data_IF_859078770557
#
_entry.id   IF_859078770557
#
_cell.length_a   1.000
_cell.length_b   1.000
_cell.length_c   1.000
_cell.angle_alpha   90.00
_cell.angle_beta   90.00
_cell.angle_gamma   90.00
#
_symmetry.space_group_name_H-M   'P 1'
#
loop_
_entity.id
_entity.type
_entity.pdbx_description
1 polymer ?
#
# COMPACT_ATOMS: atom_id res chain seq x y z
N UNK A 1 -9.83 -14.71 -0.74
CA UNK A 1 -9.53 -13.49 0.05
C UNK A 1 -10.57 -12.86 -0.07
N UNK A 2 -10.99 -12.18 1.33
CA UNK A 2 -11.69 -10.88 1.44
C UNK A 2 -11.61 -9.07 0.94
N UNK A 3 -12.32 -8.59 0.68
CA UNK A 3 -12.22 -7.26 0.57
C UNK A 3 -11.44 -6.52 1.57
N UNK A 4 -11.13 -5.75 1.72
CA UNK A 4 -10.35 -5.06 2.65
C UNK A 4 -10.41 -3.74 2.11
N UNK A 5 -9.70 -3.10 1.03
CA UNK A 5 -10.10 -1.48 0.80
C UNK A 5 -9.85 -1.25 -0.79
N UNK A 6 -10.62 -0.32 -0.94
CA UNK A 6 -11.05 0.52 -2.24
C UNK A 6 -10.51 1.79 -2.67
N UNK A 7 -8.78 1.94 -3.73
CA UNK A 7 -8.19 3.01 -3.97
C UNK A 7 -8.75 3.56 -4.84
N UNK A 8 -8.75 5.07 -5.50
CA UNK A 8 -9.38 5.59 -6.72
C UNK A 8 -8.03 5.73 -7.64
N UNK A 9 -7.28 4.91 -7.01
CA UNK A 9 -5.88 4.72 -8.21
C UNK A 9 -4.94 3.57 -7.47
N UNK A 10 -4.07 3.39 -8.43
CA UNK A 10 -3.68 1.86 -8.49
C UNK A 10 -2.06 2.79 -7.09
N UNK A 11 -1.36 3.69 -7.13
CA UNK A 11 -0.77 3.92 -5.82
C UNK A 11 -0.73 3.94 -4.87
N UNK A 12 -2.01 4.18 -3.89
CA UNK A 12 -2.27 4.41 -3.17
C UNK A 12 -2.62 2.81 -2.52
N UNK A 13 -3.07 1.78 -3.63
CA UNK A 13 -3.13 0.14 -3.24
C UNK A 13 -1.75 -0.15 -3.09
N UNK A 14 -0.98 -0.05 -3.94
CA UNK A 14 0.36 -0.71 -4.27
C UNK A 14 1.06 0.21 -2.31
N UNK A 15 0.62 1.23 -2.24
CA UNK A 15 1.04 1.53 -1.08
C UNK A 15 0.62 0.64 0.16
N UNK A 16 -0.89 0.48 0.32
CA UNK A 16 -0.79 -0.32 1.43
C UNK A 16 -0.17 -1.82 1.00
N UNK A 17 -0.42 -2.17 -0.28
CA UNK A 17 0.05 -3.70 -0.40
C UNK A 17 1.48 -3.45 -0.07
N UNK A 18 2.58 -2.76 0.19
CA UNK A 18 3.78 -2.78 0.59
C UNK A 18 3.93 -3.13 1.85
N UNK A 19 2.81 -2.45 2.78
CA UNK A 19 2.58 -2.56 4.03
C UNK A 19 2.34 -4.01 4.44
N UNK A 20 1.25 -4.36 3.85
CA UNK A 20 0.99 -5.74 4.25
C UNK A 20 1.99 -6.97 3.55
N UNK A 21 2.80 -6.48 2.79
CA UNK A 21 3.74 -7.50 2.28
C UNK A 21 5.01 -7.29 3.47
N UNK A 22 5.35 -5.98 4.00
CA UNK A 22 6.32 -6.20 5.43
C UNK A 22 5.86 -6.88 6.44
N UNK A 23 4.16 -6.64 6.89
CA UNK A 23 4.20 -7.40 8.11
C UNK A 23 3.75 -9.26 7.62
N UNK A 24 4.09 -9.17 6.16
CA UNK A 24 4.00 -10.69 6.64
C UNK A 24 2.72 -11.24 5.81
N UNK A 25 1.61 -10.43 5.08
CA UNK A 25 -0.02 -10.35 5.02
C UNK A 25 0.13 -10.95 3.21
N UNK A 26 -0.03 -12.20 3.11
CA UNK A 26 -0.65 -12.42 1.51
C UNK A 26 -1.91 -11.37 1.07
N UNK A 27 -1.72 -10.89 -0.16
CA UNK A 27 -2.58 -9.78 -0.44
C UNK A 27 -2.74 -10.36 -2.35
N UNK A 28 -4.05 -9.50 -2.64
CA UNK A 28 -4.07 -9.72 -4.18
C UNK A 28 -4.64 -8.08 -5.07
N UNK A 29 -4.30 -7.33 -5.51
CA UNK A 29 -5.27 -6.43 -6.14
C UNK A 29 -5.38 -6.19 -7.34
N UNK A 30 -7.14 -6.10 -7.40
CA UNK A 30 -7.86 -6.24 -8.51
C UNK A 30 -8.08 -4.74 -8.50
N UNK A 31 -7.65 -5.02 -10.44
CA UNK A 31 -7.74 -3.42 -11.02
C UNK A 31 -9.12 -3.51 -12.45
N UNK A 32 -9.85 -3.42 -12.14
CA UNK A 32 -10.75 -3.73 -13.36
C UNK A 32 -10.40 -2.94 -14.63
N UNK A 33 -9.92 -3.58 -16.17
CA UNK A 33 -9.91 -2.93 -17.33
C UNK A 33 -10.27 -1.70 -17.44
N UNK A 34 -9.49 -0.56 -17.34
CA UNK A 34 -10.07 0.80 -18.02
C UNK A 34 -10.53 0.97 -16.75
N UNK A 35 -10.69 1.18 -15.42
CA UNK A 35 -10.90 1.74 -14.50
C UNK A 35 -9.70 1.95 -13.51
N UNK A 36 -9.67 3.45 -12.87
CA UNK A 36 -8.68 3.62 -12.37
C UNK A 36 -8.71 2.96 -10.79
N UNK A 37 -9.66 2.55 -10.29
CA UNK A 37 -10.04 2.12 -8.96
C UNK A 37 -9.60 0.72 -9.13
N UNK A 38 -8.58 0.75 -8.03
CA UNK A 38 -8.30 -0.49 -7.59
C UNK A 38 -8.22 -1.16 -6.01
N UNK A 39 -8.80 -2.33 -5.93
CA UNK A 39 -8.85 -3.48 -4.49
C UNK A 39 -7.96 -4.22 -4.06
N UNK A 40 -7.83 -3.46 -3.01
CA UNK A 40 -6.93 -4.67 -2.34
C UNK A 40 -7.54 -5.57 -1.57
N UNK A 41 -7.47 -6.97 -1.47
CA UNK A 41 -7.72 -8.13 -1.10
C UNK A 41 -7.12 -9.00 -0.07
N UNK A 42 -7.44 -9.40 1.43
CA UNK A 42 -6.45 -10.05 1.71
C UNK A 42 -7.18 -11.38 2.39
N UNK A 43 -6.44 -12.69 2.78
CA UNK A 43 -7.16 -13.57 3.41
C UNK A 43 -7.90 -13.02 4.71
N UNK A 44 -8.75 -14.15 5.48
CA UNK A 44 -9.83 -13.89 6.53
C UNK A 44 -9.02 -13.96 7.37
N UNK A 45 -8.02 -15.46 7.31
CA UNK A 45 -7.31 -15.15 8.60
C UNK A 45 -6.22 -14.08 8.97
N UNK A 46 -5.97 -13.14 7.87
CA UNK A 46 -4.82 -12.29 8.15
C UNK A 46 -6.09 -10.81 8.21
N UNK A 47 -7.12 -10.94 7.99
CA UNK A 47 -8.81 -9.49 8.07
C UNK A 47 -7.94 -8.99 8.95
N UNK A 48 -8.12 -9.18 10.53
CA UNK A 48 -8.09 -8.11 11.71
C UNK A 48 -6.67 -7.56 11.69
N UNK A 49 -5.53 -8.10 11.48
CA UNK A 49 -4.19 -7.44 11.35
C UNK A 49 -3.73 -6.38 10.15
N UNK A 50 -4.27 -7.14 8.93
CA UNK A 50 -4.28 -6.30 7.86
C UNK A 50 -5.27 -4.85 8.12
N UNK A 51 -6.87 -5.12 8.74
CA UNK A 51 -7.48 -3.60 8.99
C UNK A 51 -6.66 -3.07 10.20
N UNK A 52 -5.42 -3.39 11.12
CA UNK A 52 -5.06 -2.51 11.99
C UNK A 52 -3.51 -1.80 10.93
N UNK A 53 -3.05 -2.86 10.12
CA UNK A 53 -2.18 -2.17 9.54
C UNK A 53 -2.72 -1.09 8.64
N UNK A 54 -4.02 -0.79 7.41
CA UNK A 54 -4.40 0.12 7.01
C UNK A 54 -5.05 1.25 8.27
N UNK A 55 -5.31 0.93 9.14
CA UNK A 55 -6.27 2.07 10.46
C UNK A 55 -4.78 2.54 10.51
N UNK A 56 -3.64 2.33 10.92
CA UNK A 56 -2.59 2.69 11.23
C UNK A 56 -1.67 3.36 9.94
N UNK A 57 -1.89 3.04 8.71
CA UNK A 57 -1.27 3.64 7.98
C UNK A 57 -2.18 5.31 7.46
N UNK A 58 -3.36 5.01 7.56
CA UNK A 58 -4.50 6.04 7.66
C UNK A 58 -4.43 7.26 8.57
N UNK A 59 -4.03 7.05 10.14
CA UNK A 59 -3.66 7.76 11.28
C UNK A 59 -2.34 8.30 10.99
N UNK A 60 -1.01 7.86 10.02
CA UNK A 60 -0.18 7.94 9.99
C UNK A 60 0.07 9.19 8.87
N UNK A 61 -0.96 9.40 7.81
CA UNK A 61 -1.23 10.47 6.77
C UNK A 61 -1.44 11.91 7.93
N UNK A 62 -2.36 12.08 8.80
CA UNK A 62 -2.94 13.33 9.17
C UNK A 62 -1.57 13.92 10.02
N UNK A 63 -0.53 13.04 10.55
CA UNK A 63 0.37 13.57 11.25
C UNK A 63 1.85 13.37 11.13
N UNK A 64 2.20 12.00 9.92
CA UNK A 64 3.91 11.97 9.64
C UNK A 64 4.31 12.74 8.25
N UNK A 65 2.54 13.59 7.43
CA UNK A 65 3.22 14.05 6.47
C UNK A 65 3.98 15.58 6.63
N UNK A 66 4.03 15.83 7.82
CA UNK A 66 5.13 16.97 8.47
C UNK A 66 6.60 16.81 8.83
N UNK A 67 6.89 15.35 8.81
CA UNK A 67 8.07 15.20 9.36
C UNK A 67 8.77 13.67 8.91
N UNK A 68 7.79 13.37 7.70
CA UNK A 68 8.63 11.98 7.14
C UNK A 68 8.88 11.69 5.71
N UNK A 69 8.10 12.73 4.99
CA UNK A 69 8.43 13.11 3.50
C UNK A 69 9.60 13.46 3.14
N UNK A 70 10.21 14.03 3.98
CA UNK A 70 11.51 15.14 3.86
C UNK A 70 13.08 13.49 4.37
N UNK A 71 12.56 12.81 3.77
CA UNK A 71 13.73 11.65 3.86
C UNK A 71 13.09 10.20 2.93
N UNK A 72 12.69 10.74 1.48
CA UNK A 72 12.45 9.75 0.45
C UNK A 72 14.28 10.10 -0.27
N UNK A 73 14.69 9.55 0.45
CA UNK A 73 16.25 9.56 -0.44
C UNK A 73 16.65 8.11 -1.11
N UNK A 74 15.59 7.00 -0.98
CA UNK A 74 15.80 5.59 -1.16
C UNK A 74 14.69 5.89 -2.46
N UNK A 75 14.61 6.33 -3.72
CA UNK A 75 13.87 6.11 -4.82
C UNK A 75 14.98 6.43 -6.07
N UNK A 76 15.80 6.97 -5.63
CA UNK A 76 16.66 7.80 -6.44
C UNK A 76 17.87 6.53 -7.02
N UNK A 77 17.55 4.88 -7.02
CA UNK A 77 18.94 4.48 -6.99
C UNK A 77 18.28 3.40 -7.94
N UNK A 78 17.51 3.64 -9.10
CA UNK A 78 16.86 3.08 -10.49
C UNK A 78 17.66 3.61 -11.69
N UNK A 79 18.38 4.10 -12.00
CA UNK A 79 19.04 5.19 -13.13
C UNK A 79 20.47 5.37 -13.16
N UNK A 80 20.90 4.46 -13.04
CA UNK A 80 22.58 4.07 -13.60
C UNK A 80 23.30 2.99 -13.62
N UNK A 81 22.49 2.28 -14.10
CA UNK A 81 23.34 0.70 -14.62
C UNK A 81 23.59 0.46 -16.33
N UNK A 82 24.41 1.70 -16.30
CA UNK A 82 24.76 1.57 -18.16
C UNK A 82 26.15 2.00 -18.07
N UNK A 83 27.31 1.07 -17.62
CA UNK A 83 28.38 1.33 -18.24
C UNK A 83 28.60 0.40 -19.27
#
# INVERSE_FOLDING_TARGET
MIHLATFGNEMEAQLLASRLKAAGIDYNIDQEDGSDEARVMVFEDDLDEATEIMEAASFEDDEFIDSSLGDIDDLDDLEDIAD
#
